data_IF_492909696929
#
_entry.id   IF_492909696929
#
_cell.length_a   1.000
_cell.length_b   1.000
_cell.length_c   1.000
_cell.angle_alpha   90.00
_cell.angle_beta   90.00
_cell.angle_gamma   90.00
#
_symmetry.space_group_name_H-M   'P 1'
#
loop_
_entity.id
_entity.type
_entity.pdbx_description
1 polymer ?
#
# COMPACT_ATOMS: atom_id res chain seq x y z
N UNK A 1 16.17 -0.40 -19.63
CA UNK A 1 16.64 -1.21 -18.46
C UNK A 1 15.29 -2.68 -19.16
N UNK A 2 15.93 -3.59 -18.68
CA UNK A 2 14.70 -4.58 -18.65
C UNK A 2 14.09 -5.27 -17.34
N UNK A 3 13.00 -4.83 -17.19
CA UNK A 3 12.31 -4.84 -15.71
C UNK A 3 12.51 -6.41 -15.68
N UNK A 4 11.94 -6.75 -14.17
CA UNK A 4 11.91 -8.59 -13.36
C UNK A 4 10.83 -9.32 -14.48
N UNK A 5 10.00 -8.87 -14.58
CA UNK A 5 8.93 -9.50 -15.81
C UNK A 5 9.13 -9.35 -17.50
N UNK A 6 10.22 -8.69 -17.67
CA UNK A 6 10.97 -8.29 -19.24
C UNK A 6 11.77 -9.31 -19.44
N UNK A 7 12.42 -9.87 -18.37
CA UNK A 7 13.48 -10.56 -18.46
C UNK A 7 13.21 -11.96 -18.37
N UNK A 8 12.03 -12.19 -18.02
CA UNK A 8 12.04 -13.89 -17.84
C UNK A 8 10.75 -13.83 -18.67
N UNK A 9 9.75 -13.23 -18.63
CA UNK A 9 8.27 -13.85 -19.35
C UNK A 9 8.27 -13.34 -21.29
N UNK A 10 9.36 -12.37 -21.32
CA UNK A 10 9.11 -11.66 -22.38
C UNK A 10 8.05 -10.55 -22.42
N UNK A 11 8.02 -9.30 -23.58
CA UNK A 11 7.50 -8.15 -23.84
C UNK A 11 5.87 -8.67 -24.32
N UNK A 12 5.30 -9.58 -24.74
CA UNK A 12 3.95 -9.72 -24.48
C UNK A 12 3.28 -10.20 -23.73
N UNK A 13 3.98 -10.69 -22.22
CA UNK A 13 3.10 -11.41 -21.45
C UNK A 13 3.19 -10.34 -19.99
N UNK A 14 3.33 -9.00 -20.09
CA UNK A 14 3.47 -7.97 -19.13
C UNK A 14 2.30 -7.35 -19.13
N UNK A 15 1.16 -7.30 -20.44
CA UNK A 15 0.27 -6.66 -20.16
C UNK A 15 -0.72 -7.53 -19.55
N UNK A 16 -0.12 -9.17 -19.69
CA UNK A 16 -1.49 -9.76 -18.92
C UNK A 16 -1.06 -10.05 -17.65
N UNK A 17 0.07 -9.65 -17.05
CA UNK A 17 0.32 -9.74 -15.66
C UNK A 17 -0.44 -8.34 -14.95
N UNK A 18 -0.51 -7.17 -15.53
CA UNK A 18 -1.05 -6.36 -15.43
C UNK A 18 -2.61 -6.25 -15.68
N UNK A 19 -3.11 -7.39 -16.01
CA UNK A 19 -4.52 -7.67 -16.10
C UNK A 19 -5.21 -8.03 -15.18
N UNK A 20 -4.16 -9.21 -14.90
CA UNK A 20 -4.31 -10.13 -13.29
C UNK A 20 -4.13 -9.24 -12.30
N UNK A 21 -3.03 -7.99 -12.01
CA UNK A 21 -3.13 -7.41 -11.11
C UNK A 21 -4.34 -6.39 -11.06
N UNK A 22 -4.62 -5.74 -12.28
CA UNK A 22 -5.67 -4.73 -12.10
C UNK A 22 -7.17 -5.49 -11.96
N UNK A 23 -7.74 -6.19 -11.91
CA UNK A 23 -8.20 -7.33 -11.91
C UNK A 23 -8.80 -7.88 -10.28
N UNK A 24 -7.57 -8.50 -9.69
CA UNK A 24 -7.54 -8.53 -8.47
C UNK A 24 -8.06 -7.32 -7.75
N UNK A 25 -7.23 -6.27 -7.79
CA UNK A 25 -7.19 -4.77 -7.39
C UNK A 25 -8.87 -4.64 -7.23
N UNK A 26 -9.40 -4.26 -8.31
CA UNK A 26 -10.71 -4.49 -8.69
C UNK A 26 -11.86 -5.15 -7.64
N UNK A 27 -11.49 -6.41 -7.85
CA UNK A 27 -12.10 -7.46 -6.83
C UNK A 27 -12.35 -6.87 -5.63
N UNK A 28 -10.59 -6.80 -5.00
CA UNK A 28 -10.27 -5.98 -3.59
C UNK A 28 -11.35 -5.37 -3.44
N UNK A 29 -10.81 -4.10 -3.90
CA UNK A 29 -11.65 -2.64 -4.05
C UNK A 29 -13.22 -3.44 -3.36
N UNK A 30 -13.74 -3.63 -4.35
CA UNK A 30 -15.76 -3.73 -4.24
C UNK A 30 -15.72 -4.73 -2.75
N UNK A 31 -14.86 -5.46 -2.18
CA UNK A 31 -15.00 -6.35 -1.19
C UNK A 31 -14.28 -5.51 -0.19
N UNK A 32 -13.52 -4.52 -0.04
CA UNK A 32 -12.76 -3.71 1.18
C UNK A 32 -13.85 -3.12 1.72
N UNK A 33 -15.11 -2.89 1.58
CA UNK A 33 -16.11 -2.27 2.32
C UNK A 33 -16.80 -3.24 3.09
N UNK A 34 -17.09 -4.28 2.89
CA UNK A 34 -17.53 -5.78 4.08
C UNK A 34 -16.48 -5.95 4.68
N UNK A 35 -15.11 -6.51 4.19
CA UNK A 35 -13.80 -6.28 5.55
C UNK A 35 -13.22 -5.76 6.27
N UNK A 36 -13.78 -4.54 5.68
CA UNK A 36 -13.32 -3.10 7.13
C UNK A 36 -14.60 -3.63 8.52
N UNK A 37 -15.42 -4.02 7.93
CA UNK A 37 -16.81 -4.26 8.99
C UNK A 37 -16.45 -5.24 9.73
N UNK A 38 -15.74 -6.42 8.75
CA UNK A 38 -15.44 -7.58 9.83
C UNK A 38 -13.75 -7.72 10.67
N UNK A 39 -13.04 -7.50 10.39
CA UNK A 39 -11.63 -7.20 10.54
C UNK A 39 -10.81 -5.77 11.14
N UNK A 40 -11.88 -4.83 11.17
CA UNK A 40 -11.46 -3.56 11.86
C UNK A 40 -10.26 -3.21 10.56
N UNK A 41 -10.26 -1.61 10.52
CA UNK A 41 -8.80 -0.97 9.84
C UNK A 41 -7.56 -1.14 9.97
N UNK A 42 -7.65 -1.04 11.75
CA UNK A 42 -6.63 -1.43 11.89
C UNK A 42 -5.47 -2.91 11.52
N UNK A 43 -6.62 -4.18 11.67
CA UNK A 43 -5.76 -4.99 11.08
C UNK A 43 -5.70 -5.16 9.70
N UNK A 44 -6.74 -5.05 9.18
CA UNK A 44 -6.34 -4.62 7.46
C UNK A 44 -5.49 -4.25 7.07
N UNK A 45 -5.18 -3.23 7.72
CA UNK A 45 -3.67 -2.21 7.19
C UNK A 45 -2.50 -3.11 7.68
N UNK A 46 -2.24 -3.57 8.85
CA UNK A 46 -1.02 -4.37 9.19
C UNK A 46 -0.72 -5.46 8.42
N UNK A 47 -2.09 -5.95 7.77
CA UNK A 47 -2.01 -7.53 7.33
C UNK A 47 -1.78 -7.54 5.73
N UNK A 48 -1.75 -5.79 5.11
CA UNK A 48 -1.55 -5.93 3.75
C UNK A 48 -0.10 -5.49 4.52
N UNK A 49 0.29 -4.72 5.34
CA UNK A 49 1.56 -4.67 5.00
C UNK A 49 2.69 -5.86 5.61
N UNK A 50 1.95 -6.61 6.25
CA UNK A 50 2.99 -7.91 5.85
C UNK A 50 2.92 -8.83 4.86
N UNK A 51 2.00 -9.06 4.29
CA UNK A 51 2.09 -9.62 2.64
C UNK A 51 2.88 -8.85 1.64
N UNK A 52 2.79 -7.65 1.68
CA UNK A 52 3.99 -6.71 1.15
C UNK A 52 5.30 -6.76 1.40
N UNK A 53 5.26 -6.80 2.67
CA UNK A 53 6.78 -7.36 3.24
C UNK A 53 7.48 -8.74 2.75
N UNK A 54 6.34 -9.43 3.13
CA UNK A 54 6.59 -11.49 2.24
C UNK A 54 6.87 -11.56 0.57
N UNK A 55 6.19 -10.19 -0.12
CA UNK A 55 6.72 -10.17 -1.40
C UNK A 55 7.47 -9.59 -1.57
N UNK A 56 8.12 -8.53 -0.96
CA UNK A 56 9.43 -8.04 -1.02
C UNK A 56 10.58 -8.90 -1.05
N UNK A 57 10.50 -9.46 0.02
CA UNK A 57 11.24 -10.50 0.57
C UNK A 57 11.50 -11.38 -0.63
N UNK A 58 10.25 -11.72 -1.04
CA UNK A 58 10.20 -13.15 -2.22
C UNK A 58 10.41 -12.57 -3.46
N UNK A 59 10.70 -11.44 -3.60
CA UNK A 59 11.45 -10.69 -4.89
C UNK A 59 12.66 -10.24 -4.81
N UNK A 60 13.80 -10.28 -3.40
CA UNK A 60 15.20 -10.36 -3.37
C UNK A 60 15.86 -11.34 -3.02
N UNK A 61 14.83 -12.46 -2.86
CA UNK A 61 15.08 -14.61 -3.13
C UNK A 61 15.34 -15.13 -4.15
N UNK A 62 14.39 -14.51 -4.99
CA UNK A 62 13.99 -14.92 -5.89
C UNK A 62 14.59 -14.50 -7.21
N UNK A 63 15.50 -15.62 -7.88
CA UNK A 63 16.19 -15.76 -9.55
C UNK A 63 14.97 -15.50 -10.41
N UNK A 64 14.52 -14.66 -11.38
CA UNK A 64 13.58 -15.08 -12.33
C UNK A 64 13.95 -16.13 -13.46
N UNK A 65 13.56 -17.06 -13.08
CA UNK A 65 13.43 -18.56 -13.77
C UNK A 65 12.39 -18.66 -15.10
N UNK A 66 12.55 -18.51 -16.46
CA UNK A 66 11.36 -18.57 -17.25
C UNK A 66 10.78 -19.71 -17.13
N UNK A 67 10.89 -20.57 -16.22
CA UNK A 67 10.01 -21.81 -16.59
C UNK A 67 8.82 -21.69 -15.47
N UNK A 68 8.96 -20.51 -14.52
CA UNK A 68 7.73 -20.19 -13.69
C UNK A 68 6.43 -19.39 -13.85
N UNK A 69 6.40 -19.25 -15.22
CA UNK A 69 4.80 -18.38 -15.70
C UNK A 69 3.61 -18.23 -14.81
N UNK A 70 2.88 -19.20 -14.02
CA UNK A 70 2.05 -19.46 -12.71
C UNK A 70 2.48 -18.23 -11.63
N UNK A 71 3.71 -17.88 -11.30
CA UNK A 71 4.00 -17.51 -10.65
C UNK A 71 4.07 -15.76 -10.57
N UNK A 72 4.33 -15.36 -11.31
CA UNK A 72 4.33 -13.85 -11.76
C UNK A 72 3.14 -13.65 -11.80
N UNK A 73 1.88 -14.09 -12.34
CA UNK A 73 0.50 -13.73 -12.44
C UNK A 73 -0.13 -14.16 -10.44
N UNK A 74 0.42 -14.86 -9.84
CA UNK A 74 -0.07 -15.13 -8.59
C UNK A 74 0.71 -14.41 -7.78
N UNK A 75 1.71 -13.36 -7.87
CA UNK A 75 2.57 -12.38 -6.93
C UNK A 75 1.68 -11.44 -7.58
N UNK A 76 1.58 -11.32 -8.79
CA UNK A 76 0.87 -9.75 -9.13
C UNK A 76 -0.89 -9.77 -8.91
N UNK A 77 -1.18 -11.05 -8.52
CA UNK A 77 -2.67 -10.89 -8.38
C UNK A 77 -2.91 -10.20 -6.86
N UNK A 78 -1.77 -11.22 -5.66
CA UNK A 78 -1.34 -10.83 -4.06
C UNK A 78 -0.88 -9.30 -3.97
N UNK A 79 -0.15 -9.17 -5.25
CA UNK A 79 0.22 -7.32 -5.12
C UNK A 79 -1.31 -6.40 -5.39
N UNK A 80 -1.57 -6.78 -6.59
CA UNK A 80 -3.02 -6.04 -6.66
C UNK A 80 -4.32 -6.06 -5.20
N UNK A 81 -4.05 -7.00 -4.68
CA UNK A 81 -4.93 -7.25 -3.53
C UNK A 81 -4.48 -6.25 -2.45
N UNK A 82 -3.46 -6.22 -2.52
CA UNK A 82 -2.33 -5.40 -1.01
C UNK A 82 -2.41 -4.06 -1.83
N UNK A 83 -2.10 -4.08 -2.92
CA UNK A 83 -2.69 -2.32 -3.39
C UNK A 83 -3.83 -1.71 -3.55
N UNK A 84 -4.73 -2.53 -3.53
CA UNK A 84 -6.65 -1.99 -3.33
C UNK A 84 -6.47 -1.96 -1.98
N UNK A 85 -6.24 -2.84 -1.12
CA UNK A 85 -5.65 -2.47 1.01
C UNK A 85 -6.00 -1.27 1.08
N UNK A 86 -4.44 -0.73 0.96
CA UNK A 86 -3.57 -0.14 1.50
C UNK A 86 -4.43 1.56 0.74
N UNK A 87 -4.83 1.24 -1.02
CA UNK A 87 -5.25 2.71 -1.34
C UNK A 87 -6.70 2.96 -1.12
N UNK A 88 -7.73 1.90 -0.57
CA UNK A 88 -8.74 2.09 0.04
C UNK A 88 -8.82 2.54 1.55
N UNK A 89 -7.93 2.22 2.82
CA UNK A 89 -7.49 2.41 3.99
C UNK A 89 -7.07 3.57 4.10
N UNK A 90 -5.83 4.13 3.15
CA UNK A 90 -5.81 5.58 3.11
C UNK A 90 -6.64 6.52 2.74
N UNK A 91 -7.22 6.47 1.88
CA UNK A 91 -7.75 7.24 1.49
C UNK A 91 -9.35 7.61 2.50
N UNK A 92 -9.71 6.19 2.98
CA UNK A 92 -10.90 6.59 4.40
C UNK A 92 -10.24 7.08 5.90
N UNK A 93 -9.02 6.73 5.94
CA UNK A 93 -8.21 7.42 6.89
C UNK A 93 -8.09 9.04 7.06
N UNK A 94 -7.83 9.39 5.79
CA UNK A 94 -7.76 10.65 4.96
C UNK A 94 -9.04 12.05 5.85
N UNK A 95 -10.39 10.84 5.61
CA UNK A 95 -11.61 11.63 5.29
C UNK A 95 -12.18 11.52 6.60
N UNK A 96 -11.29 10.40 7.71
CA UNK A 96 -11.72 10.71 9.02
C UNK A 96 -11.39 11.57 9.65
N UNK A 97 -9.96 11.73 9.38
CA UNK A 97 -8.96 12.98 10.35
C UNK A 97 -9.08 13.82 10.33
N UNK A 98 -10.08 14.64 8.94
CA UNK A 98 -10.34 15.75 8.69
C UNK A 98 -11.80 15.92 8.46
N UNK A 99 -12.30 15.64 9.13
CA UNK A 99 -13.91 15.85 9.15
C UNK A 99 -14.53 17.12 8.84
N UNK A 100 -13.56 18.19 9.47
CA UNK A 100 -13.93 19.51 9.17
C UNK A 100 -14.03 20.45 7.34
N UNK A 101 -13.04 19.80 6.91
CA UNK A 101 -12.46 20.00 5.26
C UNK A 101 -12.14 18.67 4.76
N UNK A 102 -12.74 17.71 4.67
CA UNK A 102 -12.38 16.35 4.03
C UNK A 102 -11.71 16.82 2.50
N UNK A 103 -12.12 18.04 1.75
CA UNK A 103 -11.82 18.11 0.51
C UNK A 103 -10.59 18.83 -0.23
N UNK A 104 -10.18 19.01 0.89
CA UNK A 104 -8.80 20.04 1.39
C UNK A 104 -7.76 19.05 1.45
N UNK A 105 -7.94 18.25 2.26
CA UNK A 105 -7.37 16.75 2.95
C UNK A 105 -6.54 16.05 1.70
N UNK A 106 -8.04 15.63 1.26
CA UNK A 106 -8.05 14.88 -0.44
C UNK A 106 -7.34 15.64 -1.18
N UNK A 107 -7.36 16.80 -1.43
CA UNK A 107 -6.39 17.63 -2.60
C UNK A 107 -4.86 17.45 -1.67
N UNK A 108 -4.66 17.40 -0.74
CA UNK A 108 -2.70 17.22 -0.49
C UNK A 108 -2.65 15.77 -0.38
N UNK A 109 -3.42 14.74 -0.24
CA UNK A 109 -3.55 13.60 -0.46
C UNK A 109 -3.03 13.24 -1.98
N UNK A 110 -3.99 13.56 -2.61
CA UNK A 110 -3.35 13.06 -4.92
C UNK A 110 -2.24 13.92 -5.09
N UNK A 111 -2.39 15.19 -4.12
CA UNK A 111 -0.71 16.04 -4.40
C UNK A 111 0.63 15.05 -4.39
N UNK A 112 0.20 14.52 -2.89
CA UNK A 112 1.46 13.78 -2.32
C UNK A 112 2.08 12.87 -3.42
N UNK A 113 0.85 11.77 -3.65
CA UNK A 113 0.25 10.65 -4.40
C UNK A 113 0.78 10.67 -5.85
N UNK A 114 0.67 12.00 -6.48
CA UNK A 114 1.43 12.47 -7.81
C UNK A 114 2.53 12.76 -7.79
N UNK A 115 3.16 13.52 -6.78
CA UNK A 115 4.55 13.91 -6.59
C UNK A 115 4.77 12.43 -6.45
N UNK A 116 4.67 11.16 -5.77
CA UNK A 116 5.39 10.01 -5.82
C UNK A 116 5.31 9.42 -7.09
N UNK A 117 4.35 9.09 -7.78
CA UNK A 117 4.54 9.03 -9.31
C UNK A 117 5.10 9.53 -10.12
N UNK A 118 5.55 10.74 -9.82
CA UNK A 118 6.62 11.40 -10.75
C UNK A 118 7.70 11.15 -10.07
N UNK A 119 7.78 10.91 -9.21
CA UNK A 119 9.34 10.42 -9.03
C UNK A 119 9.92 9.22 -9.14
N UNK A 120 9.07 8.18 -9.29
CA UNK A 120 8.78 6.61 -10.01
C UNK A 120 9.41 7.00 -11.16
N UNK A 121 8.38 7.70 -12.45
CA UNK A 121 8.66 7.26 -13.54
C UNK A 121 10.31 8.38 -13.85
N UNK A 122 10.73 9.08 -13.07
CA UNK A 122 12.15 9.40 -13.35
C UNK A 122 13.03 8.52 -12.79
N UNK A 123 12.65 7.74 -11.42
CA UNK A 123 13.87 6.97 -11.24
C UNK A 123 14.07 5.64 -12.06
N UNK A 124 12.83 5.29 -12.40
CA UNK A 124 12.34 3.53 -13.21
C UNK A 124 13.62 3.95 -14.66
N UNK A 125 13.95 5.24 -14.98
CA UNK A 125 14.93 5.48 -16.14
C UNK A 125 16.84 5.37 -15.99
N UNK A 126 16.68 5.42 -14.78
CA UNK A 126 17.97 6.10 -13.90
C UNK A 126 18.82 5.31 -13.21
N UNK A 127 17.90 4.25 -12.14
CA UNK A 127 18.13 3.19 -11.11
C UNK A 127 18.03 1.62 -11.78
N UNK A 128 19.07 1.19 -11.39
CA UNK A 128 18.85 -0.74 -11.14
C UNK A 128 17.85 -1.01 -10.57
N UNK A 129 17.22 -1.84 -11.10
CA UNK A 129 16.20 -3.11 -10.74
C UNK A 129 16.22 -3.11 -8.54
N UNK A 130 17.35 -3.81 -8.62
CA UNK A 130 18.06 -3.85 -7.41
C UNK A 130 17.15 -2.53 -5.98
N UNK A 131 18.14 -1.44 -6.58
CA UNK A 131 18.15 -0.33 -6.13
C UNK A 131 16.42 0.20 -5.70
N UNK A 132 15.72 -0.08 -6.50
CA UNK A 132 14.27 0.31 -6.68
C UNK A 132 13.92 -1.04 -5.67
N UNK A 133 13.96 -2.35 -5.31
CA UNK A 133 13.56 -2.73 -4.40
C UNK A 133 13.62 -2.26 -2.96
N UNK A 134 15.16 -1.76 -2.56
CA UNK A 134 15.81 -1.12 -1.71
C UNK A 134 14.58 0.13 -1.31
N UNK A 135 14.71 1.06 -2.16
CA UNK A 135 13.30 1.99 -2.15
C UNK A 135 12.75 1.59 -1.43
N UNK A 136 11.89 0.65 -2.27
CA UNK A 136 10.57 0.02 -2.07
C UNK A 136 10.04 -0.47 -0.58
N UNK A 137 11.55 -1.25 -0.04
CA UNK A 137 11.47 -1.87 1.28
C UNK A 137 11.34 -0.40 2.44
N UNK A 138 12.25 0.67 2.09
CA UNK A 138 12.65 2.20 2.89
C UNK A 138 11.00 2.90 2.67
N UNK A 139 10.30 2.56 2.00
CA UNK A 139 9.29 3.32 1.63
C UNK A 139 7.63 2.69 2.19
N UNK A 140 7.71 1.05 2.29
CA UNK A 140 7.27 0.51 3.02
C UNK A 140 6.74 1.02 4.79
N UNK A 141 8.07 0.92 5.25
CA UNK A 141 8.91 0.90 6.95
C UNK A 141 8.12 2.25 7.20
N UNK A 142 8.63 3.58 6.23
CA UNK A 142 7.85 4.85 6.19
C UNK A 142 6.19 4.80 6.37
N UNK A 143 5.70 4.19 5.58
CA UNK A 143 4.10 4.48 5.69
C UNK A 143 3.72 3.30 6.79
N UNK A 144 4.30 2.52 7.49
CA UNK A 144 3.91 1.45 8.59
C UNK A 144 4.50 2.34 9.98
N UNK A 145 5.73 2.80 9.88
CA UNK A 145 5.77 3.79 10.72
C UNK A 145 4.37 5.33 10.96
N UNK A 146 4.50 5.82 9.87
CA UNK A 146 3.60 6.70 9.79
C UNK A 146 2.31 6.28 10.15
N UNK A 147 1.48 5.27 9.51
CA UNK A 147 0.37 4.67 10.21
C UNK A 147 0.80 4.57 11.20
N UNK A 148 1.23 3.88 12.24
CA UNK A 148 1.62 3.60 13.69
C UNK A 148 1.34 4.91 14.64
N UNK A 149 2.45 5.98 14.04
CA UNK A 149 1.97 7.12 14.44
C UNK A 149 1.06 8.02 14.35
N UNK A 150 0.20 7.74 13.74
CA UNK A 150 -0.96 8.33 13.60
C UNK A 150 -2.36 7.68 14.50
N UNK A 151 -2.22 6.48 14.61
CA UNK A 151 -3.02 5.32 15.50
C UNK A 151 -2.43 5.80 16.85
N UNK A 152 -1.75 6.08 17.52
CA UNK A 152 -0.98 6.09 18.96
C UNK A 152 -1.63 7.69 19.00
N UNK A 153 -1.75 8.82 18.14
CA UNK A 153 -1.83 10.23 18.73
C UNK A 153 -3.22 9.92 18.94
N UNK A 154 -4.21 9.50 17.84
CA UNK A 154 -5.75 9.29 17.87
C UNK A 154 -6.01 8.26 19.05
N UNK A 155 -5.40 7.49 19.42
CA UNK A 155 -5.51 6.55 21.15
C UNK A 155 -5.57 7.76 22.14
N UNK A 156 -4.21 8.72 21.83
CA UNK A 156 -4.16 9.51 22.61
C UNK A 156 -4.98 10.57 23.08
N UNK A 157 -5.92 10.99 21.81
CA UNK A 157 -6.77 12.37 21.76
C UNK A 157 -8.02 11.60 22.00
N UNK A 158 -8.53 10.20 21.80
CA UNK A 158 -9.46 9.26 22.79
C UNK A 158 -9.57 9.60 24.17
N UNK A 159 -8.49 8.99 24.62
CA UNK A 159 -7.72 8.75 26.27
C UNK A 159 -7.69 10.22 27.09
N UNK A 160 -7.34 11.14 26.29
CA UNK A 160 -7.25 12.50 26.77
C UNK A 160 -9.11 13.02 27.02
N UNK A 161 -10.02 13.27 25.70
CA UNK A 161 -11.08 13.22 25.95
C UNK A 161 -12.29 12.61 26.69
N UNK A 162 -11.52 11.46 27.80
CA UNK A 162 -12.25 10.80 28.67
C UNK A 162 -12.98 12.08 29.91
N UNK A 163 -13.95 12.54 29.74
CA UNK A 163 -14.47 12.93 30.52
C UNK A 163 -14.51 12.73 31.94
N UNK A 164 -13.72 12.31 32.41
CA UNK A 164 -13.46 11.48 33.65
C UNK A 164 -12.36 12.28 34.29
N UNK A 165 -11.23 12.84 33.22
CA UNK A 165 -9.88 13.81 33.52
C UNK A 165 -10.49 15.08 33.56
N UNK A 166 -11.65 15.41 32.64
CA UNK A 166 -11.81 16.86 32.89
C UNK A 166 -12.75 17.03 34.76
N UNK A 167 -12.91 16.17 35.22
CA UNK A 167 -13.75 16.03 36.73
C UNK A 167 -12.63 16.14 37.46
N UNK A 168 -11.15 16.09 37.10
CA UNK A 168 -10.42 16.10 38.25
C UNK A 168 -9.57 17.40 37.90
N UNK A 169 -9.83 18.41 37.22
CA UNK A 169 -9.22 19.86 37.26
C UNK A 169 -10.48 20.79 37.95
N UNK A 170 -11.36 20.20 38.35
CA UNK A 170 -12.22 21.10 39.24
C UNK A 170 -12.51 20.87 41.09
#
# INVERSE_FOLDING_TARGET
MQGFVSCGLGQPMIGYVILTFASASALCSSLSGFLVQRLGRRSMFLSAGFVNLSMILLMLNWEPQADHFPLYFIVAGIWGVSDAVWHTQLSALYGVVQVASPEAAFSVFVLWHSLGYLSVFLTHSLLCVDASVYILLMLLFSGVIGYLCVEIVESRRFGNNDPSKLQAIE
#
